data_IF_834800186900
#
_entry.id   IF_834800186900
#
_cell.length_a   1.000
_cell.length_b   1.000
_cell.length_c   1.000
_cell.angle_alpha   90.00
_cell.angle_beta   90.00
_cell.angle_gamma   90.00
#
_symmetry.space_group_name_H-M   'P 1'
#
loop_
_entity.id
_entity.type
_entity.pdbx_description
1 polymer ?
#
# COMPACT_ATOMS: atom_id res chain seq x y z
N UNK A 1 -13.52 22.59 1.10
CA UNK A 1 -14.99 22.28 1.18
C UNK A 1 -15.41 22.99 -0.23
N UNK A 2 -16.05 22.67 -0.66
CA UNK A 2 -16.78 23.51 -2.15
C UNK A 2 -16.21 22.63 -3.39
N UNK A 3 -17.65 21.68 -3.95
CA UNK A 3 -18.12 21.91 -5.16
C UNK A 3 -19.77 22.13 -5.50
N UNK A 4 -20.32 23.11 -6.24
CA UNK A 4 -21.21 23.47 -6.66
C UNK A 4 -22.30 22.55 -7.91
N UNK A 5 -23.12 21.84 -7.15
CA UNK A 5 -23.69 21.45 -8.50
C UNK A 5 -25.15 22.32 -9.18
N UNK A 6 -24.70 22.61 -9.42
CA UNK A 6 -26.00 23.49 -10.53
C UNK A 6 -25.98 23.13 -11.99
N UNK A 7 -27.17 21.86 -12.10
CA UNK A 7 -27.64 21.76 -13.32
C UNK A 7 -27.51 20.79 -14.02
N UNK A 8 -27.68 19.64 -13.58
CA UNK A 8 -27.78 18.43 -14.38
C UNK A 8 -29.70 17.85 -14.26
N UNK A 9 -29.50 18.16 -15.77
CA UNK A 9 -31.04 17.29 -15.90
C UNK A 9 -31.57 16.21 -16.18
N UNK A 10 -32.33 15.96 -15.47
CA UNK A 10 -33.02 14.61 -15.02
C UNK A 10 -33.92 14.24 -16.32
N UNK A 11 -33.68 12.64 -17.24
CA UNK A 11 -34.18 11.74 -17.78
C UNK A 11 -35.46 11.50 -16.98
N UNK A 12 -36.37 11.33 -16.96
CA UNK A 12 -37.94 10.73 -17.03
C UNK A 12 -37.44 9.55 -18.29
N UNK A 13 -37.38 8.46 -17.36
CA UNK A 13 -38.23 7.58 -18.03
C UNK A 13 -38.10 5.90 -17.96
N UNK A 14 -38.59 5.34 -16.96
CA UNK A 14 -39.50 3.91 -16.64
C UNK A 14 -38.79 2.84 -17.31
N UNK A 15 -38.36 1.59 -16.30
CA UNK A 15 -39.00 0.19 -16.73
C UNK A 15 -37.95 -0.67 -17.11
N UNK A 16 -37.66 -1.13 -15.82
CA UNK A 16 -37.44 -2.91 -15.68
C UNK A 16 -36.14 -3.19 -15.23
N UNK A 17 -36.07 -4.47 -14.59
CA UNK A 17 -34.95 -5.32 -13.95
C UNK A 17 -33.58 -4.85 -13.64
N UNK A 18 -33.74 -4.45 -12.22
CA UNK A 18 -32.40 -4.15 -11.02
C UNK A 18 -31.41 -5.29 -11.55
N UNK A 19 -30.66 -4.95 -12.15
CA UNK A 19 -29.28 -4.72 -11.67
C UNK A 19 -28.65 -4.88 -10.97
N UNK A 20 -28.31 -6.34 -10.06
CA UNK A 20 -27.34 -5.67 -9.06
C UNK A 20 -26.09 -5.29 -9.36
N UNK A 21 -26.29 -4.27 -8.85
CA UNK A 21 -24.93 -3.05 -8.60
C UNK A 21 -23.90 -3.69 -7.81
N UNK A 22 -23.02 -4.80 -8.58
CA UNK A 22 -21.61 -4.71 -7.66
C UNK A 22 -21.17 -3.68 -7.23
N UNK A 23 -21.25 -3.21 -6.26
CA UNK A 23 -20.27 -2.28 -5.49
C UNK A 23 -18.95 -3.05 -5.93
N UNK A 24 -18.75 -2.24 -7.22
CA UNK A 24 -17.12 -2.18 -7.50
C UNK A 24 -16.58 -1.38 -6.63
N UNK A 25 -15.66 -1.44 -5.53
CA UNK A 25 -14.75 -0.86 -4.47
C UNK A 25 -14.16 0.48 -5.52
N UNK A 26 -14.13 1.35 -5.83
CA UNK A 26 -13.12 1.91 -6.57
C UNK A 26 -11.58 1.36 -5.96
N UNK A 27 -11.26 0.46 -6.83
CA UNK A 27 -10.25 0.07 -6.65
C UNK A 27 -9.36 1.52 -7.09
N UNK A 28 -8.79 1.82 -5.87
CA UNK A 28 -8.32 3.06 -5.68
C UNK A 28 -7.09 2.99 -7.06
N UNK A 29 -6.89 4.28 -7.63
CA UNK A 29 -5.79 3.87 -8.46
C UNK A 29 -5.11 4.79 -7.30
N UNK A 30 -4.79 4.54 -6.69
CA UNK A 30 -3.65 4.25 -5.82
C UNK A 30 -2.29 3.23 -6.09
N UNK A 31 -1.03 3.61 -6.49
CA UNK A 31 -0.12 2.85 -6.48
C UNK A 31 -0.60 1.54 -5.49
N UNK A 32 -0.70 0.11 -6.10
CA UNK A 32 -1.05 -0.66 -5.06
C UNK A 32 -0.24 -0.50 -3.22
N UNK A 33 -1.43 -0.56 -2.38
CA UNK A 33 -0.80 0.04 -1.16
C UNK A 33 -0.28 -1.05 -0.46
N UNK A 34 1.02 -1.03 -0.70
CA UNK A 34 1.86 -2.31 -0.27
C UNK A 34 1.97 -2.36 1.05
N UNK A 35 1.19 -3.42 1.75
CA UNK A 35 0.75 -3.25 3.40
C UNK A 35 1.83 -4.68 3.51
N UNK A 36 2.14 -5.09 4.37
CA UNK A 36 2.78 -5.73 4.94
C UNK A 36 1.90 -6.39 6.28
N UNK A 37 1.38 -7.91 5.78
CA UNK A 37 0.22 -8.32 6.56
C UNK A 37 1.22 -9.74 7.53
N UNK A 38 2.58 -9.96 7.00
CA UNK A 38 3.17 -10.95 8.14
C UNK A 38 4.62 -10.30 7.71
N UNK A 39 5.37 -10.54 8.82
CA UNK A 39 6.62 -10.13 8.73
C UNK A 39 8.12 -11.39 8.47
N UNK A 40 9.21 -11.15 7.87
CA UNK A 40 9.98 -12.30 8.57
C UNK A 40 10.75 -12.41 9.63
N UNK A 41 10.71 -13.78 10.02
CA UNK A 41 10.77 -14.54 11.43
C UNK A 41 12.68 -14.19 11.30
N UNK A 42 13.50 -13.75 10.67
CA UNK A 42 15.18 -14.13 10.07
C UNK A 42 15.28 -12.94 9.66
N UNK A 43 16.55 -12.98 10.22
CA UNK A 43 16.98 -11.54 9.47
C UNK A 43 17.99 -11.77 8.24
N UNK A 44 17.74 -10.56 7.35
CA UNK A 44 18.47 -10.49 5.89
C UNK A 44 19.51 -10.55 5.87
N UNK A 45 20.26 -10.74 5.66
CA UNK A 45 21.68 -10.28 5.15
C UNK A 45 21.83 -9.42 4.75
N UNK A 46 22.46 -8.20 5.23
CA UNK A 46 22.65 -7.11 4.62
C UNK A 46 23.34 -7.06 3.00
N UNK A 47 23.97 -7.92 2.95
CA UNK A 47 24.91 -7.87 1.14
C UNK A 47 23.21 -8.40 0.29
N UNK A 48 22.86 -8.79 0.91
CA UNK A 48 21.45 -9.71 0.17
C UNK A 48 20.41 -8.19 -0.28
N UNK A 49 20.75 -6.92 0.42
CA UNK A 49 19.52 -5.88 0.40
C UNK A 49 20.20 -4.92 -0.59
N UNK A 50 19.05 -4.53 -1.74
CA UNK A 50 19.53 -3.85 -2.68
C UNK A 50 18.81 -2.42 -1.90
N UNK A 51 17.38 -2.34 -1.55
CA UNK A 51 16.79 -0.84 -1.46
C UNK A 51 15.90 -1.68 -0.30
N UNK A 52 15.10 -0.43 0.43
CA UNK A 52 14.04 -0.34 1.28
C UNK A 52 12.90 0.74 1.41
N UNK A 53 11.59 0.32 1.25
CA UNK A 53 10.47 1.57 1.87
C UNK A 53 9.87 1.08 2.49
N UNK A 54 9.09 2.42 3.05
CA UNK A 54 8.23 1.82 4.09
C UNK A 54 6.76 1.77 3.53
N UNK A 55 5.61 1.19 3.77
CA UNK A 55 4.45 1.17 4.13
C UNK A 55 3.59 2.21 3.88
N UNK A 56 2.84 2.32 3.73
CA UNK A 56 1.78 3.38 3.74
C UNK A 56 1.01 3.56 4.90
N UNK A 57 0.69 4.71 5.49
CA UNK A 57 0.22 4.76 7.06
C UNK A 57 -1.19 4.65 6.92
N UNK A 58 -1.94 4.02 5.81
CA UNK A 58 -3.03 3.58 5.40
C UNK A 58 -3.29 2.16 6.04
N UNK A 59 -2.19 1.48 5.91
CA UNK A 59 -2.06 -0.25 6.37
C UNK A 59 -2.12 -0.10 7.97
N UNK A 60 -3.21 -1.05 8.31
CA UNK A 60 -3.44 -1.55 9.85
C UNK A 60 -2.12 -1.83 10.54
N UNK A 61 -1.38 -1.87 10.17
CA UNK A 61 0.55 -2.11 10.63
C UNK A 61 1.35 -1.78 10.52
N UNK A 62 2.42 -0.82 10.81
CA UNK A 62 3.47 -0.31 10.26
C UNK A 62 4.46 -0.96 9.66
N UNK A 63 5.27 -1.28 8.54
CA UNK A 63 5.91 -2.44 7.87
C UNK A 63 7.12 -1.54 7.03
N UNK A 64 8.28 -2.12 7.04
CA UNK A 64 8.94 -1.75 6.12
C UNK A 64 9.42 -2.95 5.31
N UNK A 65 9.69 -2.78 3.73
CA UNK A 65 9.76 -3.41 2.81
C UNK A 65 11.16 -3.15 2.42
N UNK A 66 12.03 -4.88 2.26
CA UNK A 66 13.41 -4.84 1.37
C UNK A 66 13.25 -5.23 0.37
N UNK A 67 14.04 -4.69 -0.67
CA UNK A 67 13.87 -5.30 -1.84
C UNK A 67 15.51 -5.56 -1.72
N UNK A 68 15.20 -6.93 -2.32
CA UNK A 68 16.63 -8.04 -2.52
C UNK A 68 17.23 -7.57 -4.10
N UNK A 69 18.52 -7.85 -4.00
CA UNK A 69 19.10 -7.51 -5.51
C UNK A 69 18.75 -8.47 -6.33
N UNK A 70 17.70 -9.36 -5.86
CA UNK A 70 17.68 -10.53 -7.19
C UNK A 70 15.94 -10.00 -7.18
N UNK A 71 15.48 -8.48 -6.85
CA UNK A 71 14.31 -8.37 -6.66
C UNK A 71 13.62 -8.71 -5.82
N UNK A 72 13.51 -9.52 -5.34
CA UNK A 72 12.46 -9.56 -4.40
C UNK A 72 11.76 -8.61 -3.15
N UNK A 73 10.84 -8.51 -3.04
CA UNK A 73 10.56 -7.79 -1.85
C UNK A 73 9.90 -8.77 -0.52
N UNK A 74 10.45 -8.34 0.60
CA UNK A 74 10.26 -8.67 2.09
C UNK A 74 9.53 -7.98 2.90
N UNK A 75 8.78 -7.96 3.50
CA UNK A 75 8.23 -7.67 4.68
C UNK A 75 9.11 -7.84 5.86
N UNK A 76 9.34 -7.02 6.52
CA UNK A 76 10.13 -6.86 8.27
C UNK A 76 9.41 -5.94 9.15
N UNK A 77 9.78 -6.03 10.12
CA UNK A 77 8.72 -5.30 11.52
C UNK A 77 9.84 -4.24 11.42
N UNK A 78 9.72 -2.84 11.96
CA UNK A 78 9.89 -1.56 12.05
C UNK A 78 10.38 -1.92 13.65
N UNK A 79 10.23 -2.38 14.51
CA UNK A 79 10.45 -2.45 15.83
C UNK A 79 11.43 -3.46 16.03
N UNK A 80 11.92 -4.19 14.89
CA UNK A 80 13.12 -5.35 15.31
C UNK A 80 14.64 -4.05 15.04
N UNK A 81 15.33 -4.25 15.74
CA UNK A 81 16.76 -3.63 15.77
C UNK A 81 17.28 -3.53 14.20
N UNK A 82 17.37 -4.84 14.34
CA UNK A 82 18.17 -4.83 12.87
C UNK A 82 17.68 -3.87 11.91
N UNK A 83 16.31 -4.24 11.49
CA UNK A 83 15.70 -3.27 10.61
C UNK A 83 15.83 -2.18 10.55
N UNK A 84 16.05 -1.20 11.90
CA UNK A 84 16.62 0.17 12.09
C UNK A 84 18.14 0.22 11.36
N UNK A 85 18.45 -0.46 12.58
CA UNK A 85 20.10 -0.21 11.82
C UNK A 85 20.24 -0.39 10.18
N UNK A 86 19.26 -0.93 9.36
CA UNK A 86 19.67 -0.88 7.97
C UNK A 86 18.82 0.26 7.33
N UNK A 87 17.57 0.71 7.95
CA UNK A 87 17.38 1.82 7.34
C UNK A 87 18.34 2.85 7.80
N UNK A 88 18.30 3.45 9.02
CA UNK A 88 19.78 4.07 9.42
C UNK A 88 20.73 4.16 8.07
N UNK A 89 21.09 3.38 7.84
CA UNK A 89 22.62 2.89 6.83
C UNK A 89 22.05 3.45 5.41
N UNK A 90 20.62 2.99 5.03
CA UNK A 90 20.44 3.58 3.81
C UNK A 90 20.29 5.12 4.22
N UNK A 91 19.96 5.93 4.70
CA UNK A 91 19.37 7.21 4.91
C UNK A 91 20.83 8.21 4.77
N UNK A 92 22.02 7.46 5.21
CA UNK A 92 23.39 8.07 5.69
C UNK A 92 23.60 8.23 4.03
N UNK A 93 23.56 7.61 3.35
CA UNK A 93 24.45 7.67 2.13
C UNK A 93 23.40 8.58 0.94
#
# INVERSE_FOLDING_TARGET
VGHDWSGVPLPLSFAGCTQPILLSLPVGSDPPTSCCFTYTAKKIPRNYIADFYETNSRCSQPGVVFTTKKGREICANPAEKWVQEYMDHFELN
#
